data_IF_098359380448
#
_entry.id   IF_098359380448
#
_cell.length_a   1.000
_cell.length_b   1.000
_cell.length_c   1.000
_cell.angle_alpha   90.00
_cell.angle_beta   90.00
_cell.angle_gamma   90.00
#
_symmetry.space_group_name_H-M   'P 1'
#
loop_
_entity.id
_entity.type
_entity.pdbx_description
1 polymer ?
#
# COMPACT_ATOMS: atom_id res chain seq x y z
N UNK A 1 29.10 1.73 14.29
CA UNK A 1 29.17 2.70 13.05
C UNK A 1 27.70 3.06 13.25
N UNK A 2 27.82 4.80 13.16
CA UNK A 2 27.17 5.54 13.50
C UNK A 2 25.73 4.85 12.15
N UNK A 3 24.81 5.07 13.03
CA UNK A 3 23.88 4.33 12.15
C UNK A 3 22.99 6.15 11.26
N UNK A 4 22.42 5.93 9.62
CA UNK A 4 21.87 7.08 8.88
C UNK A 4 20.65 6.98 8.80
N UNK A 5 20.19 8.39 8.44
CA UNK A 5 18.86 8.40 8.41
C UNK A 5 18.44 9.78 7.33
N UNK A 6 17.15 9.13 6.53
CA UNK A 6 17.15 10.24 5.57
C UNK A 6 15.60 10.45 5.76
N UNK A 7 15.19 12.03 5.97
CA UNK A 7 13.62 12.32 5.69
C UNK A 7 13.55 12.98 4.11
N UNK A 8 12.37 11.93 3.51
CA UNK A 8 12.70 12.48 1.52
C UNK A 8 11.01 13.43 2.55
N UNK A 9 10.91 13.89 1.85
CA UNK A 9 9.39 14.97 2.17
C UNK A 9 8.87 15.99 0.88
N UNK A 10 7.87 15.19 0.53
CA UNK A 10 6.83 16.06 -0.40
C UNK A 10 6.40 17.45 -0.06
N UNK A 11 6.88 18.57 -0.36
CA UNK A 11 6.74 19.91 -0.19
C UNK A 11 5.26 21.16 -0.32
N UNK A 12 4.58 19.78 -1.46
CA UNK A 12 3.16 19.85 -1.66
C UNK A 12 1.86 19.41 -0.81
N UNK A 13 2.45 17.95 -0.39
CA UNK A 13 1.77 17.12 0.16
C UNK A 13 0.79 17.82 1.22
N UNK A 14 -0.60 17.57 1.56
CA UNK A 14 -1.28 17.76 3.02
C UNK A 14 -1.68 19.19 2.79
N UNK A 15 -1.51 19.76 3.92
CA UNK A 15 -2.11 21.47 4.10
C UNK A 15 -0.57 21.89 3.71
N UNK A 16 0.26 21.50 3.09
CA UNK A 16 1.59 22.37 2.79
C UNK A 16 2.41 22.10 3.94
N UNK A 17 2.11 21.87 5.13
CA UNK A 17 3.22 22.43 6.70
C UNK A 17 4.06 22.06 6.87
N UNK A 18 4.62 20.74 5.98
CA UNK A 18 5.50 19.40 6.18
C UNK A 18 6.98 20.06 6.77
N UNK A 19 7.51 21.38 6.01
CA UNK A 19 8.49 22.32 6.10
C UNK A 19 8.79 22.68 7.81
N UNK A 20 7.43 22.73 8.54
CA UNK A 20 7.62 23.42 9.60
C UNK A 20 8.03 22.59 10.89
N UNK A 21 8.06 21.04 10.50
CA UNK A 21 8.03 20.07 11.45
C UNK A 21 9.89 19.21 10.93
N UNK A 22 10.30 20.01 10.18
CA UNK A 22 11.70 19.01 9.46
C UNK A 22 12.64 19.15 10.42
N UNK A 23 12.42 20.17 11.85
CA UNK A 23 13.30 19.91 12.48
C UNK A 23 13.11 19.07 13.69
N UNK A 24 11.65 18.67 13.98
CA UNK A 24 11.35 18.44 15.21
C UNK A 24 11.76 16.82 14.65
N UNK A 25 11.15 16.44 13.59
CA UNK A 25 11.25 15.20 13.07
C UNK A 25 12.64 15.02 12.87
N UNK A 26 14.04 15.89 12.50
CA UNK A 26 15.03 15.27 12.63
C UNK A 26 15.73 15.09 13.85
N UNK A 27 15.13 15.70 15.14
CA UNK A 27 15.42 15.83 16.19
C UNK A 27 14.56 14.29 16.68
N UNK A 28 13.73 13.76 16.65
CA UNK A 28 13.35 12.67 17.07
C UNK A 28 14.36 11.42 16.20
N UNK A 29 14.47 11.49 15.04
CA UNK A 29 15.47 10.62 14.73
C UNK A 29 16.70 10.49 15.09
N UNK A 30 16.73 11.57 15.67
CA UNK A 30 18.95 11.81 16.65
C UNK A 30 17.95 11.14 17.68
N UNK A 31 17.26 11.39 18.17
CA UNK A 31 16.78 10.56 19.80
C UNK A 31 16.57 9.41 19.57
N UNK A 32 16.23 8.26 18.40
CA UNK A 32 16.37 7.04 17.90
C UNK A 32 17.86 6.79 17.58
N UNK A 33 18.72 7.09 17.78
CA UNK A 33 19.98 7.29 17.67
C UNK A 33 20.53 7.17 15.80
N UNK A 34 19.64 7.91 15.35
CA UNK A 34 20.07 8.11 13.78
C UNK A 34 21.00 9.52 13.56
N UNK A 35 22.20 9.52 12.92
CA UNK A 35 22.56 10.82 12.21
C UNK A 35 21.79 11.19 10.89
N UNK A 36 21.03 12.41 10.89
CA UNK A 36 19.61 12.77 10.24
C UNK A 36 19.99 13.64 9.15
N UNK A 37 19.55 13.38 8.42
CA UNK A 37 19.29 14.42 7.29
C UNK A 37 18.14 14.33 6.18
N UNK A 38 17.78 15.55 5.79
CA UNK A 38 16.69 15.85 4.98
C UNK A 38 17.28 16.26 3.31
N UNK A 39 15.84 15.89 2.95
CA UNK A 39 15.60 15.90 1.49
C UNK A 39 14.26 16.17 1.00
N UNK A 40 13.99 17.67 0.50
CA UNK A 40 12.60 18.15 -0.28
C UNK A 40 12.67 17.59 -1.65
N UNK A 41 11.35 16.94 -1.76
CA UNK A 41 11.43 16.89 -2.86
C UNK A 41 11.27 18.08 -3.99
N UNK A 42 11.27 17.69 -5.04
CA UNK A 42 10.85 18.72 -6.66
C UNK A 42 10.28 18.34 -7.28
N UNK A 43 9.62 19.29 -8.13
CA UNK A 43 8.39 18.86 -8.88
C UNK A 43 9.38 17.95 -10.12
N UNK A 44 10.27 18.00 -10.17
CA UNK A 44 10.72 16.47 -11.18
C UNK A 44 10.10 14.76 -11.34
N UNK A 45 9.73 14.49 -12.22
CA UNK A 45 9.27 13.48 -11.48
C UNK A 45 10.08 12.13 -11.35
N UNK A 46 9.41 11.66 -9.72
CA UNK A 46 9.83 10.26 -9.41
C UNK A 46 11.34 10.94 -8.54
N UNK A 47 11.33 12.09 -8.13
CA UNK A 47 11.83 12.81 -7.24
C UNK A 47 11.99 11.90 -5.80
N UNK A 48 11.25 11.72 -5.21
CA UNK A 48 11.15 10.62 -3.60
C UNK A 48 12.07 9.39 -4.22
N UNK A 49 11.39 8.69 -5.11
CA UNK A 49 11.95 7.67 -5.83
C UNK A 49 13.77 7.64 -5.78
N UNK A 50 14.09 8.56 -6.97
CA UNK A 50 15.23 8.91 -7.19
C UNK A 50 16.29 9.24 -6.20
N UNK A 51 15.81 10.19 -4.68
CA UNK A 51 16.28 10.29 -3.82
C UNK A 51 16.73 8.75 -2.73
N UNK A 52 15.26 8.16 -2.61
CA UNK A 52 15.35 6.84 -1.58
C UNK A 52 16.13 6.08 -2.32
N UNK A 53 16.77 5.71 -3.67
CA UNK A 53 17.85 4.88 -4.65
C UNK A 53 19.09 5.61 -3.93
N UNK A 54 19.35 6.74 -4.30
CA UNK A 54 20.23 7.64 -4.02
C UNK A 54 20.97 7.00 -2.46
N UNK A 55 19.92 7.59 -1.63
CA UNK A 55 20.05 6.95 -0.03
C UNK A 55 20.38 5.62 0.48
N UNK A 56 19.37 4.64 -0.39
CA UNK A 56 20.15 3.16 -0.19
C UNK A 56 21.45 2.52 -0.67
N UNK A 57 21.64 3.38 -1.82
CA UNK A 57 22.86 3.01 -2.27
C UNK A 57 24.19 3.69 -1.58
N UNK A 58 23.64 4.73 -0.60
CA UNK A 58 24.64 5.43 -0.16
C UNK A 58 24.99 4.66 1.31
N UNK A 59 23.98 3.57 1.61
CA UNK A 59 24.11 2.68 2.57
C UNK A 59 22.90 3.36 4.29
N UNK A 60 22.29 4.32 3.86
CA UNK A 60 20.88 4.69 4.67
C UNK A 60 21.19 3.29 5.19
N UNK A 61 20.67 3.84 6.73
CA UNK A 61 19.95 2.74 7.66
C UNK A 61 18.50 2.65 7.76
N UNK A 62 18.07 3.83 7.21
CA UNK A 62 16.45 4.30 7.58
C UNK A 62 16.29 5.59 6.52
N UNK A 63 15.11 5.40 5.87
CA UNK A 63 14.34 6.21 5.10
C UNK A 63 12.86 6.72 5.77
N UNK A 64 12.69 7.63 6.16
CA UNK A 64 11.71 8.39 6.65
C UNK A 64 10.72 9.47 5.16
N UNK A 65 9.85 8.80 4.81
CA UNK A 65 8.85 8.99 3.65
C UNK A 65 7.77 9.96 4.54
N UNK A 66 8.03 11.12 4.28
CA UNK A 66 7.18 12.36 4.53
C UNK A 66 5.84 12.76 3.62
N UNK A 67 4.65 12.44 3.61
CA UNK A 67 3.75 12.56 2.31
C UNK A 67 2.42 11.68 2.03
N UNK A 68 1.74 11.96 0.80
CA UNK A 68 0.74 11.34 0.67
C UNK A 68 1.67 9.76 0.08
N UNK A 69 0.21 8.78 -0.44
CA UNK A 69 0.66 7.72 -0.96
C UNK A 69 1.22 7.31 -2.03
N UNK A 70 1.30 8.52 -2.67
CA UNK A 70 2.04 8.48 -3.92
C UNK A 70 3.79 9.10 -3.80
N UNK A 71 4.02 9.49 -2.71
CA UNK A 71 5.48 9.97 -2.24
C UNK A 71 5.88 8.89 -1.65
N UNK A 72 4.97 7.92 -0.29
CA UNK A 72 5.08 6.86 0.15
C UNK A 72 5.37 5.56 -1.20
N UNK A 73 5.02 5.24 -2.16
CA UNK A 73 5.25 4.74 -3.51
C UNK A 73 6.35 4.86 -4.08
N UNK A 74 6.65 6.17 -4.41
CA UNK A 74 7.83 6.98 -4.91
C UNK A 74 8.89 5.52 -3.88
N UNK A 75 9.22 6.23 -2.71
CA UNK A 75 10.37 5.67 -1.80
C UNK A 75 9.97 4.21 -2.09
N UNK A 76 9.39 3.69 -1.56
CA UNK A 76 9.31 1.98 -1.96
C UNK A 76 9.75 1.37 -3.18
N UNK A 77 9.63 2.02 -4.53
CA UNK A 77 9.89 1.90 -5.23
C UNK A 77 11.81 2.25 -5.82
N UNK A 78 12.19 3.21 -5.09
CA UNK A 78 13.73 3.65 -4.66
C UNK A 78 14.33 2.22 -4.41
N UNK A 79 13.71 1.86 -3.25
CA UNK A 79 14.24 1.19 -2.15
C UNK A 79 13.98 -0.70 -2.60
N UNK A 80 12.79 -0.78 -3.03
CA UNK A 80 12.56 -2.04 -3.20
C UNK A 80 13.76 -2.70 -4.63
N UNK A 81 13.90 -2.03 -5.48
CA UNK A 81 14.50 -3.15 -6.17
C UNK A 81 16.39 -3.52 -5.73
N UNK A 82 17.10 -2.96 -4.49
CA UNK A 82 17.76 -3.09 -3.52
C UNK A 82 18.11 -4.38 -3.43
N UNK A 83 19.23 -5.02 -2.97
CA UNK A 83 19.51 -6.00 -1.77
C UNK A 83 19.50 -6.01 -0.41
N UNK A 84 20.17 -4.57 -0.07
CA UNK A 84 20.30 -4.20 1.32
C UNK A 84 19.34 -3.23 1.04
N UNK A 85 18.36 -2.71 2.30
CA UNK A 85 17.48 -1.81 1.96
C UNK A 85 17.33 -1.19 3.59
N UNK A 86 17.63 -0.22 3.28
CA UNK A 86 17.40 0.76 4.73
C UNK A 86 15.52 0.18 5.22
N UNK A 87 15.58 0.24 6.27
CA UNK A 87 14.14 0.30 7.10
C UNK A 87 13.52 1.74 6.90
N UNK A 88 12.44 1.41 6.34
CA UNK A 88 11.78 2.53 5.90
C UNK A 88 10.27 3.24 7.54
N UNK A 89 10.16 4.57 7.50
CA UNK A 89 8.58 4.77 8.54
C UNK A 89 8.34 5.74 7.52
N UNK A 90 7.27 6.34 8.05
CA UNK A 90 6.16 6.93 6.85
C UNK A 90 5.69 8.15 8.31
N UNK A 91 5.54 9.60 7.64
CA UNK A 91 4.66 10.47 7.92
C UNK A 91 3.75 10.68 7.39
N UNK A 92 2.43 10.34 7.89
CA UNK A 92 1.55 10.77 6.71
C UNK A 92 1.20 12.16 6.54
N UNK A 93 0.91 12.81 5.65
CA UNK A 93 0.46 13.96 4.93
C UNK A 93 -0.09 14.26 3.73
N UNK A 94 -1.04 12.76 3.36
CA UNK A 94 -2.11 12.67 2.30
C UNK A 94 -3.45 12.68 2.56
N UNK A 95 -4.61 12.45 1.77
CA UNK A 95 -6.21 12.16 2.50
C UNK A 95 -6.39 10.53 2.81
N UNK A 96 -5.68 9.64 2.12
CA UNK A 96 -6.60 8.46 2.24
C UNK A 96 -5.46 7.92 3.35
N UNK A 97 -4.11 7.73 2.80
CA UNK A 97 -3.10 7.14 4.13
C UNK A 97 -3.49 5.73 3.85
N UNK A 98 -3.21 5.13 3.62
CA UNK A 98 -3.99 3.69 3.71
C UNK A 98 -2.71 2.83 4.44
N UNK A 99 -1.59 3.14 4.37
CA UNK A 99 -0.17 2.43 4.58
C UNK A 99 0.06 2.91 5.95
N UNK A 100 -0.50 3.97 6.98
CA UNK A 100 -0.32 5.19 8.01
C UNK A 100 -1.66 3.83 8.75
N UNK A 101 -2.63 3.74 7.92
CA UNK A 101 -3.70 3.05 8.79
C UNK A 101 -3.41 1.93 8.90
N UNK A 102 -2.99 0.98 8.29
CA UNK A 102 -2.10 -0.75 8.14
C UNK A 102 -1.60 -0.36 9.41
N UNK A 103 -0.59 0.24 9.57
CA UNK A 103 0.73 0.15 10.71
C UNK A 103 0.13 1.08 11.73
N UNK A 104 -0.60 1.32 11.78
CA UNK A 104 -1.26 1.97 13.26
C UNK A 104 -0.49 3.50 13.31
N UNK A 105 -0.29 4.11 12.43
CA UNK A 105 0.88 5.33 12.47
C UNK A 105 -0.49 6.59 12.82
N UNK A 106 0.08 7.07 13.82
CA UNK A 106 -0.65 8.37 13.88
C UNK A 106 -0.60 9.69 12.76
N UNK A 107 -2.09 9.91 12.35
CA UNK A 107 -2.17 10.75 11.48
C UNK A 107 -2.25 12.25 11.30
N UNK A 108 -2.42 12.98 12.73
CA UNK A 108 -2.98 14.41 12.53
C UNK A 108 -1.98 14.89 13.16
N UNK A 109 -0.81 14.77 13.53
CA UNK A 109 0.69 15.03 14.21
C UNK A 109 1.96 14.20 13.18
N UNK A 110 2.69 15.23 12.70
CA UNK A 110 3.80 14.41 12.05
C UNK A 110 4.71 14.19 12.58
N UNK A 111 5.02 15.03 14.17
CA UNK A 111 6.14 15.17 15.01
C UNK A 111 5.31 13.56 15.87
N UNK A 112 4.44 13.36 16.16
CA UNK A 112 3.96 11.85 16.90
C UNK A 112 4.11 10.60 15.68
N UNK A 113 4.01 11.02 14.63
CA UNK A 113 4.14 9.76 13.37
C UNK A 113 5.60 9.23 13.66
N UNK A 114 6.52 10.43 13.81
CA UNK A 114 7.67 10.24 13.63
C UNK A 114 8.20 9.57 15.19
N UNK A 115 7.60 9.83 15.83
CA UNK A 115 7.92 9.31 17.15
C UNK A 115 7.59 7.55 17.13
N UNK A 116 6.58 7.21 16.71
CA UNK A 116 6.84 5.96 16.53
C UNK A 116 8.50 4.89 15.68
N UNK A 117 9.00 5.95 15.76
CA UNK A 117 10.55 5.34 15.04
C UNK A 117 10.98 4.84 16.81
N UNK A 118 10.81 5.95 17.87
CA UNK A 118 11.02 5.16 19.36
C UNK A 118 10.85 4.13 20.09
N UNK A 119 9.99 3.61 19.43
CA UNK A 119 9.54 2.56 20.23
C UNK A 119 10.05 1.64 19.98
N UNK A 120 10.81 1.68 18.41
CA UNK A 120 11.44 0.35 17.94
C UNK A 120 10.63 -0.94 17.19
N UNK A 121 9.59 -0.67 17.21
CA UNK A 121 8.31 -1.68 16.23
C UNK A 121 8.48 -1.64 14.62
N UNK A 122 8.74 -3.00 14.83
CA UNK A 122 8.84 -2.94 13.02
C UNK A 122 7.94 -4.29 12.76
N UNK A 123 7.38 -4.06 11.39
CA UNK A 123 6.81 -4.98 10.52
C UNK A 123 7.42 -5.03 9.23
N UNK A 124 7.11 -6.26 8.70
CA UNK A 124 7.66 -6.59 7.59
C UNK A 124 6.63 -6.63 6.19
N UNK A 125 7.02 -5.68 5.95
CA UNK A 125 5.51 -5.71 4.29
C UNK A 125 5.69 -6.30 3.11
N UNK A 126 4.48 -7.31 2.76
CA UNK A 126 4.50 -7.61 1.41
C UNK A 126 4.56 -6.42 0.47
N UNK A 127 5.88 -6.43 -0.51
CA UNK A 127 4.81 -5.64 -1.94
C UNK A 127 4.70 -6.32 -3.09
N UNK A 128 4.02 -5.70 -4.06
CA UNK A 128 3.44 -5.84 -5.24
C UNK A 128 4.72 -5.79 -6.37
N UNK A 129 5.32 -6.71 -6.99
CA UNK A 129 5.62 -6.32 -8.32
C UNK A 129 5.30 -6.33 -9.78
N UNK A 130 5.56 -5.63 -10.56
CA UNK A 130 4.72 -5.83 -11.73
C UNK A 130 5.73 -4.82 -12.59
N UNK A 131 5.79 -6.50 -13.62
CA UNK A 131 7.69 -6.01 -14.51
C UNK A 131 8.26 -5.39 -13.30
N UNK A 132 8.89 -3.96 -13.91
CA UNK A 132 9.98 -3.10 -13.43
C UNK A 132 9.71 -2.23 -12.31
N UNK A 133 8.38 -2.17 -11.97
CA UNK A 133 7.58 -1.25 -11.47
C UNK A 133 7.19 -1.77 -9.75
N UNK A 134 7.10 -1.18 -9.09
CA UNK A 134 6.71 -1.70 -7.56
C UNK A 134 4.88 -1.32 -7.29
N UNK A 135 3.50 -1.75 -6.34
CA UNK A 135 3.05 -1.28 -6.24
C UNK A 135 2.70 -1.87 -4.82
N UNK A 136 1.56 -1.16 -4.14
CA UNK A 136 1.82 -1.43 -2.75
C UNK A 136 0.10 -1.95 -2.20
N UNK A 137 -1.09 -1.18 -2.72
CA UNK A 137 -2.34 -1.40 -2.49
C UNK A 137 -3.27 -1.98 -3.10
N UNK A 138 -2.54 -2.31 -5.17
CA UNK A 138 -3.70 -2.46 -5.83
C UNK A 138 -3.31 -2.66 -7.30
N UNK A 139 -3.28 -3.58 -8.21
CA UNK A 139 -3.38 -3.63 -9.51
C UNK A 139 -4.40 -3.96 -10.06
N UNK A 140 -4.75 -3.07 -11.45
CA UNK A 140 -6.06 -3.54 -11.75
C UNK A 140 -5.75 -2.93 -13.50
N UNK A 141 -6.35 -4.12 -13.86
CA UNK A 141 -6.68 -4.00 -15.53
C UNK A 141 -8.11 -4.08 -15.92
N UNK A 142 -8.68 -3.12 -17.19
CA UNK A 142 -9.75 -3.04 -17.53
C UNK A 142 -10.80 -1.67 -16.76
N UNK A 143 -11.50 -1.56 -16.95
CA UNK A 143 -12.28 -0.65 -16.57
C UNK A 143 -11.92 0.24 -15.97
N UNK A 144 -11.23 0.37 -14.67
CA UNK A 144 -10.35 1.50 -13.96
C UNK A 144 -9.38 2.35 -14.13
N UNK A 145 -9.07 1.81 -15.52
CA UNK A 145 -7.26 1.74 -16.09
C UNK A 145 -7.17 3.34 -17.38
N UNK A 146 -8.96 3.85 -17.57
CA UNK A 146 -8.65 4.55 -18.86
C UNK A 146 -9.48 5.97 -17.95
N UNK A 147 -9.92 5.91 -16.61
CA UNK A 147 -10.69 7.05 -15.81
C UNK A 147 -10.39 7.57 -14.61
N UNK A 148 -9.02 7.10 -14.45
CA UNK A 148 -8.52 7.69 -13.16
C UNK A 148 -7.79 8.91 -13.25
N UNK A 149 -7.59 9.90 -14.48
CA UNK A 149 -7.49 11.27 -14.64
C UNK A 149 -8.55 12.33 -14.91
N UNK A 150 -9.73 11.96 -13.94
CA UNK A 150 -10.29 12.60 -14.54
C UNK A 150 -11.48 13.31 -12.88
N UNK A 151 -10.68 13.22 -11.53
CA UNK A 151 -11.04 13.53 -10.06
C UNK A 151 -10.79 14.46 -9.70
N UNK A 152 -11.39 15.47 -9.45
CA UNK A 152 -10.96 16.54 -9.07
C UNK A 152 -10.60 16.40 -7.34
N UNK A 153 -9.29 16.73 -6.46
CA UNK A 153 -9.47 16.74 -5.08
C UNK A 153 -10.23 17.06 -4.15
N UNK A 154 -11.34 17.58 -5.32
CA UNK A 154 -11.49 18.70 -4.31
C UNK A 154 -13.68 17.71 -3.71
N UNK A 155 -13.89 16.78 -4.19
CA UNK A 155 -14.91 16.08 -4.08
C UNK A 155 -15.07 15.24 -2.45
N UNK A 156 -14.45 15.61 -1.25
CA UNK A 156 -14.68 15.26 0.14
C UNK A 156 -14.98 15.52 1.12
N UNK A 157 -16.12 16.56 0.76
CA UNK A 157 -16.90 17.04 1.78
C UNK A 157 -18.29 16.36 1.54
N UNK A 158 -19.26 16.57 2.44
CA UNK A 158 -20.68 16.21 3.12
C UNK A 158 -21.61 15.09 1.82
N UNK A 159 -21.49 15.74 0.72
CA UNK A 159 -22.30 15.37 -0.28
C UNK A 159 -21.38 14.57 -0.91
N UNK A 160 -20.12 14.25 -0.91
CA UNK A 160 -18.76 13.24 -1.76
C UNK A 160 -19.14 12.08 -1.57
N UNK A 161 -19.41 10.90 -0.59
CA UNK A 161 -19.83 9.85 -1.16
C UNK A 161 -20.61 9.38 -2.01
N UNK A 162 -22.26 10.38 -2.16
CA UNK A 162 -22.59 10.13 -3.14
C UNK A 162 -22.38 10.51 -4.61
N UNK A 163 -21.87 12.00 -4.70
CA UNK A 163 -20.74 12.05 -5.82
C UNK A 163 -19.93 11.25 -6.46
N UNK A 164 -19.21 10.74 -5.34
CA UNK A 164 -18.23 9.53 -6.00
C UNK A 164 -19.18 8.60 -6.23
N UNK A 165 -20.08 7.84 -5.85
CA UNK A 165 -20.56 6.85 -5.87
C UNK A 165 -21.70 6.96 -7.34
N UNK A 166 -22.81 8.42 -7.83
CA UNK A 166 -23.05 8.60 -8.44
C UNK A 166 -21.78 8.64 -10.06
N UNK A 167 -20.66 9.31 -9.79
CA UNK A 167 -19.39 9.35 -10.51
C UNK A 167 -19.33 8.13 -11.25
N UNK A 168 -18.93 6.42 -10.05
CA UNK A 168 -19.12 5.57 -10.54
C UNK A 168 -20.15 4.60 -11.26
N UNK A 169 -21.26 5.38 -10.73
CA UNK A 169 -22.56 4.73 -11.63
C UNK A 169 -22.66 5.34 -13.27
N UNK A 170 -21.74 6.25 -13.52
CA UNK A 170 -21.99 7.17 -14.97
C UNK A 170 -21.04 6.40 -15.56
N UNK A 171 -20.24 5.99 -15.05
CA UNK A 171 -18.88 4.95 -15.44
C UNK A 171 -19.29 3.09 -16.04
N UNK A 172 -20.73 3.00 -15.26
CA UNK A 172 -20.88 1.66 -15.46
C UNK A 172 -21.76 1.16 -17.05
N UNK A 173 -22.20 1.91 -17.72
CA UNK A 173 -22.52 1.91 -18.99
C UNK A 173 -21.46 1.41 -19.95
N UNK A 174 -19.64 2.35 -19.37
CA UNK A 174 -19.00 1.96 -20.37
C UNK A 174 -18.05 0.86 -20.02
N UNK A 175 -18.98 -0.38 -19.25
CA UNK A 175 -18.21 -1.57 -19.07
C UNK A 175 -18.03 -2.38 -19.97
N UNK A 176 -17.31 -3.22 -20.52
CA UNK A 176 -17.21 -3.93 -21.52
C UNK A 176 -16.32 -5.23 -21.27
N UNK A 177 -16.30 -6.31 -21.77
CA UNK A 177 -15.82 -7.41 -21.81
C UNK A 177 -14.51 -6.91 -22.37
N UNK A 178 -13.30 -7.95 -22.44
CA UNK A 178 -12.32 -7.55 -23.56
C UNK A 178 -11.79 -9.48 -23.14
N UNK A 179 -11.29 -9.92 -24.48
CA UNK A 179 -10.67 -11.31 -23.79
C UNK A 179 -9.24 -10.96 -23.26
N UNK A 180 -9.44 -11.87 -22.02
CA UNK A 180 -8.17 -11.83 -21.30
C UNK A 180 -7.25 -13.13 -20.80
N UNK A 181 -6.30 -13.58 -20.56
CA UNK A 181 -5.40 -14.79 -20.08
C UNK A 181 -5.08 -14.18 -19.23
N UNK A 182 -5.02 -15.55 -18.05
CA UNK A 182 -4.44 -15.11 -16.75
C UNK A 182 -4.33 -16.32 -16.00
N UNK A 183 -2.95 -16.45 -16.41
CA UNK A 183 -2.02 -17.82 -15.77
C UNK A 183 -1.74 -17.17 -13.79
N UNK A 184 -2.26 -17.81 -13.07
CA UNK A 184 -2.39 -18.00 -11.84
C UNK A 184 -1.60 -19.03 -10.58
N UNK A 185 -1.00 -19.16 -9.73
CA UNK A 185 -0.19 -20.23 -9.01
C UNK A 185 -0.90 -21.12 -8.94
N UNK A 186 -2.62 -21.65 -8.87
CA UNK A 186 -3.48 -22.69 -8.71
C UNK A 186 -4.27 -22.91 -10.15
N UNK A 187 -3.98 -22.12 -11.39
CA UNK A 187 -4.74 -22.46 -12.58
C UNK A 187 -4.96 -21.26 -13.18
N UNK A 188 -5.74 -21.47 -14.60
CA UNK A 188 -5.51 -20.40 -15.61
C UNK A 188 -6.94 -20.10 -15.43
N UNK A 189 -7.15 -18.64 -15.98
CA UNK A 189 -8.21 -18.49 -16.66
C UNK A 189 -8.29 -17.59 -18.40
N UNK A 190 -9.04 -18.41 -19.17
CA UNK A 190 -8.65 -17.78 -20.24
C UNK A 190 -10.84 -17.77 -21.11
N UNK A 191 -10.80 -16.46 -21.17
CA UNK A 191 -12.16 -15.59 -21.58
C UNK A 191 -12.48 -14.62 -21.23
N UNK A 192 -13.72 -14.20 -21.91
CA UNK A 192 -14.08 -12.62 -21.75
C UNK A 192 -14.28 -12.31 -19.96
N UNK A 193 -13.78 -11.12 -19.69
CA UNK A 193 -13.51 -10.23 -18.14
C UNK A 193 -13.95 -8.80 -18.46
N UNK A 194 -13.74 -8.16 -17.66
CA UNK A 194 -14.37 -6.59 -17.58
C UNK A 194 -13.55 -5.82 -16.95
N UNK A 195 -12.79 -6.49 -15.84
CA UNK A 195 -11.56 -6.18 -14.81
C UNK A 195 -11.21 -7.42 -14.25
N UNK A 196 -9.99 -7.12 -13.57
CA UNK A 196 -8.99 -7.53 -13.11
C UNK A 196 -8.38 -6.98 -11.61
N UNK A 197 -8.57 -7.44 -10.58
CA UNK A 197 -7.72 -6.71 -9.54
C UNK A 197 -6.99 -7.56 -8.75
N UNK A 198 -5.69 -7.41 -8.31
CA UNK A 198 -4.74 -7.61 -7.39
C UNK A 198 -4.44 -7.09 -6.04
N UNK A 199 -5.16 -7.52 -4.98
CA UNK A 199 -5.32 -6.57 -3.85
C UNK A 199 -3.75 -7.41 -3.35
N UNK A 200 -3.06 -5.88 -2.43
CA UNK A 200 -2.13 -6.18 -1.61
C UNK A 200 -2.72 -6.27 -0.01
N UNK A 201 -3.94 -5.46 -0.06
CA UNK A 201 -4.65 -5.37 1.51
C UNK A 201 -6.29 -5.25 1.56
N UNK A 202 -6.79 -5.52 2.64
CA UNK A 202 -8.12 -6.04 3.03
C UNK A 202 -9.50 -4.30 2.15
N UNK A 203 -8.25 -3.26 1.78
CA UNK A 203 -9.51 -2.02 1.50
C UNK A 203 -8.81 -1.99 0.26
N UNK A 204 -9.89 -1.52 -0.43
CA UNK A 204 -9.94 -0.98 -1.67
C UNK A 204 -10.60 0.05 -1.88
N UNK A 205 -9.75 1.31 -2.08
CA UNK A 205 -10.98 2.87 -2.10
C UNK A 205 -11.66 3.35 -1.16
N UNK A 206 -11.44 2.36 0.25
CA UNK A 206 -12.40 2.56 1.43
C UNK A 206 -13.55 1.28 1.37
N UNK A 207 -13.51 0.61 0.64
CA UNK A 207 -13.85 -1.13 0.73
C UNK A 207 -13.30 -2.01 1.49
N UNK A 208 -13.68 -2.06 2.82
CA UNK A 208 -13.32 -2.61 4.00
C UNK A 208 -13.16 -4.72 3.69
N UNK A 209 -14.42 -4.44 2.73
CA UNK A 209 -15.26 -5.94 2.79
C UNK A 209 -14.90 -6.83 1.10
N UNK A 210 -14.24 -5.99 0.36
CA UNK A 210 -13.73 -6.40 -1.26
C UNK A 210 -13.04 -7.58 -0.99
N UNK A 211 -12.34 -7.45 0.22
CA UNK A 211 -11.17 -8.82 0.38
C UNK A 211 -11.19 -8.88 1.83
N UNK A 212 -12.60 -9.98 1.80
CA UNK A 212 -12.80 -10.72 2.76
C UNK A 212 -12.09 -11.48 4.08
N UNK A 213 -10.90 -11.90 3.32
CA UNK A 213 -9.47 -12.69 4.17
C UNK A 213 -8.58 -12.43 4.01
N UNK A 214 -8.38 -11.11 4.00
CA UNK A 214 -7.10 -10.63 3.80
C UNK A 214 -6.45 -10.78 5.00
N UNK A 215 -4.71 -10.91 4.65
CA UNK A 215 -3.84 -11.00 6.31
C UNK A 215 -2.81 -10.07 5.43
N UNK A 216 -1.95 -9.89 6.11
CA UNK A 216 -0.94 -8.62 5.55
C UNK A 216 0.21 -9.39 5.94
N UNK A 217 1.10 -10.13 4.98
CA UNK A 217 2.27 -10.60 4.98
C UNK A 217 2.53 -11.82 5.09
N UNK A 218 1.17 -12.37 3.91
CA UNK A 218 0.77 -13.72 3.77
C UNK A 218 1.59 -14.26 2.80
N UNK A 219 2.41 -13.09 1.82
CA UNK A 219 2.77 -13.17 0.65
C UNK A 219 2.17 -13.74 -0.16
N UNK A 220 0.56 -13.40 -0.30
CA UNK A 220 -0.53 -13.65 -1.44
C UNK A 220 -0.87 -12.16 -2.08
N UNK A 221 -1.28 -12.27 -3.46
CA UNK A 221 -2.31 -11.46 -3.46
C UNK A 221 -3.48 -12.03 -3.50
N UNK A 222 -4.34 -11.16 -3.47
CA UNK A 222 -6.01 -11.76 -3.67
C UNK A 222 -6.38 -10.86 -5.18
N UNK A 223 -6.27 -12.24 -5.61
CA UNK A 223 -6.98 -12.11 -7.65
C UNK A 223 -8.40 -12.08 -7.24
N UNK A 224 -9.15 -10.83 -7.99
CA UNK A 224 -10.48 -10.59 -8.10
C UNK A 224 -10.93 -10.63 -9.92
N UNK A 225 -10.98 -11.58 -10.32
CA UNK A 225 -11.71 -11.57 -12.05
C UNK A 225 -13.30 -10.93 -11.96
N UNK A 226 -13.73 -10.39 -12.20
CA UNK A 226 -14.72 -9.59 -13.04
C UNK A 226 -15.19 -10.34 -14.43
N UNK A 227 -15.99 -11.29 -14.32
CA UNK A 227 -16.39 -11.53 -15.55
C UNK A 227 -17.72 -11.00 -16.71
N UNK A 228 -17.96 -10.46 -15.89
CA UNK A 228 -19.49 -9.84 -16.55
C UNK A 228 -19.07 -8.19 -16.61
N UNK A 229 -20.16 -7.74 -17.63
CA UNK A 229 -20.16 -6.41 -18.06
C UNK A 229 -21.33 -5.76 -18.15
N UNK A 230 -22.93 -6.47 -17.80
CA UNK A 230 -24.05 -6.07 -17.16
C UNK A 230 -24.05 -5.32 -16.16
N UNK A 231 -24.77 -4.28 -16.26
CA UNK A 231 -24.97 -2.94 -15.22
C UNK A 231 -25.87 -4.16 -13.57
N UNK A 232 -26.86 -4.93 -14.20
CA UNK A 232 -27.42 -5.22 -13.36
C UNK A 232 -26.63 -6.30 -12.19
N UNK A 233 -25.97 -7.02 -13.23
CA UNK A 233 -25.23 -8.13 -12.12
C UNK A 233 -23.72 -7.61 -11.42
N UNK A 234 -23.52 -6.04 -11.95
CA UNK A 234 -22.65 -5.55 -11.34
C UNK A 234 -23.33 -5.03 -9.34
N UNK A 235 -24.72 -4.41 -10.03
CA UNK A 235 -25.24 -3.84 -8.79
C UNK A 235 -25.70 -5.12 -7.59
N UNK A 236 -25.72 -6.27 -8.14
CA UNK A 236 -25.58 -7.61 -7.66
C UNK A 236 -24.24 -7.65 -6.37
N UNK A 237 -23.39 -7.57 -7.32
CA UNK A 237 -21.92 -8.09 -6.81
C UNK A 237 -21.51 -6.82 -5.90
N UNK A 238 -21.63 -5.31 -5.99
CA UNK A 238 -21.64 -4.62 -4.70
C UNK A 238 -22.52 -4.67 -4.06
N UNK A 239 -23.89 -4.95 -3.86
CA UNK A 239 -24.74 -5.47 -2.89
C UNK A 239 -24.22 -6.43 -1.88
N UNK A 240 -23.19 -7.75 -2.80
CA UNK A 240 -23.01 -8.74 -2.35
C UNK A 240 -21.55 -8.47 -1.04
N UNK A 241 -20.80 -7.52 -2.08
CA UNK A 241 -19.43 -6.66 -1.32
C UNK A 241 -20.30 -5.95 -0.07
N UNK A 242 -21.05 -5.60 -0.11
CA UNK A 242 -21.47 -4.96 1.59
C UNK A 242 -22.36 -5.64 2.36
N UNK A 243 -22.37 -6.70 1.70
CA UNK A 243 -23.16 -8.00 2.60
C UNK A 243 -21.98 -9.43 2.87
N UNK A 244 -21.28 -8.19 4.11
CA UNK A 244 -20.07 -9.22 3.85
C UNK A 244 -19.50 -10.22 3.34
N UNK A 245 -19.55 -9.24 2.29
CA UNK A 245 -17.83 -9.71 0.86
C UNK A 245 -18.31 -11.18 0.11
N UNK A 246 -20.10 -11.23 0.09
CA UNK A 246 -20.01 -12.52 -0.01
C UNK A 246 -20.03 -12.58 -1.62
N UNK A 247 -19.23 -11.57 -2.52
CA UNK A 247 -18.75 -11.53 -4.00
C UNK A 247 -18.43 -12.46 -4.28
N UNK A 248 -17.52 -12.83 -3.40
CA UNK A 248 -16.29 -14.09 -3.87
C UNK A 248 -16.59 -15.49 -4.15
N UNK A 249 -18.18 -15.98 -3.63
CA UNK A 249 -19.53 -16.75 -3.78
C UNK A 249 -19.64 -16.65 -5.31
N UNK A 250 -19.58 -15.58 -5.85
CA UNK A 250 -20.92 -15.30 -6.90
C UNK A 250 -20.35 -15.89 -8.35
N UNK A 251 -20.85 -16.67 -9.39
CA UNK A 251 -20.38 -17.16 -10.69
C UNK A 251 -19.91 -16.71 -11.28
N UNK A 252 -19.75 -15.13 -11.35
CA UNK A 252 -19.36 -14.15 -11.87
C UNK A 252 -17.92 -13.60 -11.95
N UNK A 253 -17.09 -13.94 -10.57
CA UNK A 253 -15.85 -13.65 -9.74
C UNK A 253 -15.54 -14.77 -9.78
N UNK A 254 -14.22 -14.30 -10.32
CA UNK A 254 -12.75 -15.42 -9.80
C UNK A 254 -12.39 -15.11 -8.64
N UNK A 255 -11.95 -15.25 -7.39
CA UNK A 255 -11.46 -15.18 -6.16
C UNK A 255 -10.46 -16.21 -5.90
N UNK A 256 -8.87 -15.97 -5.86
CA UNK A 256 -8.16 -16.75 -5.66
C UNK A 256 -6.88 -16.25 -4.72
N UNK A 257 -5.90 -16.80 -4.41
CA UNK A 257 -4.71 -16.11 -3.52
C UNK A 257 -3.69 -16.28 -4.69
N UNK A 258 -3.12 -15.86 -4.74
CA UNK A 258 -1.53 -16.11 -6.13
C UNK A 258 -0.48 -15.49 -5.52
N UNK A 259 0.67 -16.05 -5.60
CA UNK A 259 1.70 -15.47 -5.56
C UNK A 259 2.45 -14.87 -6.80
N UNK A 260 2.06 -15.18 -7.77
CA UNK A 260 2.33 -14.87 -9.34
C UNK A 260 1.03 -14.72 -10.10
N UNK A 261 1.46 -13.72 -10.63
CA UNK A 261 0.38 -13.52 -12.29
C UNK A 261 0.97 -13.37 -13.26
N UNK A 262 0.27 -13.70 -14.72
CA UNK A 262 0.97 -13.54 -15.63
C UNK A 262 -0.52 -13.04 -16.79
N UNK A 263 -0.12 -11.94 -17.16
CA UNK A 263 -1.68 -10.99 -17.64
C UNK A 263 -1.79 -10.88 -18.89
N UNK A 264 -2.30 -11.44 -20.04
CA UNK A 264 -2.28 -11.12 -21.72
C UNK A 264 -3.36 -10.60 -21.96
N UNK A 265 -3.61 -9.87 -23.37
CA UNK A 265 -4.60 -9.67 -23.64
C UNK A 265 -4.62 -10.07 -25.39
N UNK A 266 -5.52 -10.70 -25.65
CA UNK A 266 -5.07 -11.76 -26.83
C UNK A 266 -5.90 -11.40 -28.29
N UNK A 267 -6.94 -9.97 -28.02
CA UNK A 267 -7.61 -9.32 -29.26
C UNK A 267 -6.30 -8.61 -30.02
N UNK A 268 -5.11 -8.34 -29.39
CA UNK A 268 -3.86 -7.10 -29.68
C UNK A 268 -4.15 -5.74 -29.61
N UNK A 269 -5.47 -5.61 -28.64
CA UNK A 269 -5.50 -4.09 -28.15
C UNK A 269 -4.94 -3.62 -26.91
N UNK A 270 -4.31 -2.74 -26.54
CA UNK A 270 -4.01 -2.39 -25.19
C UNK A 270 -4.66 -2.70 -23.92
N UNK A 271 -3.97 -3.35 -23.03
CA UNK A 271 -4.44 -3.25 -21.56
C UNK A 271 -3.94 -2.42 -20.54
N UNK A 272 -4.17 -1.59 -20.55
CA UNK A 272 -3.73 -0.48 -19.29
C UNK A 272 -3.85 -1.36 -18.02
N UNK A 273 -2.80 -1.03 -17.16
CA UNK A 273 -2.73 -1.31 -16.00
C UNK A 273 -2.42 0.02 -15.06
N UNK A 274 -3.20 -0.34 -14.37
CA UNK A 274 -3.42 0.92 -12.92
C UNK A 274 -2.33 0.11 -11.96
N UNK A 275 -1.52 0.43 -11.18
CA UNK A 275 -0.62 0.78 -9.61
C UNK A 275 -0.96 1.69 -8.84
N UNK A 276 -1.58 1.47 -7.88
CA UNK A 276 -1.89 2.16 -6.72
C UNK A 276 -2.39 3.59 -7.08
N UNK A 277 -3.51 3.46 -8.23
CA UNK A 277 -3.42 5.08 -8.63
C UNK A 277 -3.10 5.26 -10.07
N UNK A 278 -1.71 4.81 -10.36
CA UNK A 278 -0.76 5.82 -11.57
C UNK A 278 -0.82 4.84 -12.66
N UNK A 279 -1.06 5.29 -13.83
CA UNK A 279 -0.43 4.49 -14.79
C UNK A 279 0.70 3.53 -14.63
N UNK A 280 0.59 2.07 -14.84
CA UNK A 280 1.43 1.37 -14.71
C UNK A 280 2.40 0.25 -15.83
N UNK A 281 1.92 0.82 -16.74
CA UNK A 281 2.22 0.25 -18.07
C UNK A 281 0.78 -0.59 -18.39
N UNK A 282 0.54 -1.40 -19.62
CA UNK A 282 0.33 -2.13 -20.32
C UNK A 282 0.71 -3.39 -20.49
N UNK A 283 -0.45 -4.55 -20.61
CA UNK A 283 0.12 -5.96 -20.83
C UNK A 283 0.40 -6.22 -22.27
N UNK A 284 1.30 -7.03 -22.31
CA UNK A 284 1.31 -8.09 -20.92
C UNK A 284 2.22 -7.81 -20.01
N UNK A 285 2.21 -8.25 -18.79
CA UNK A 285 1.93 -8.03 -17.55
C UNK A 285 2.63 -8.98 -16.79
N UNK A 286 4.01 -9.36 -16.18
CA UNK A 286 3.79 -10.38 -14.88
C UNK A 286 4.04 -9.68 -13.65
N UNK A 287 2.94 -9.94 -12.84
CA UNK A 287 3.27 -9.47 -11.44
C UNK A 287 3.58 -10.71 -10.45
N UNK A 288 4.12 -10.44 -9.35
CA UNK A 288 4.81 -11.06 -8.19
C UNK A 288 4.71 -10.22 -6.68
N UNK A 289 4.46 -11.25 -6.21
CA UNK A 289 4.15 -11.04 -4.59
C UNK A 289 5.66 -11.19 -4.21
N UNK A 290 6.36 -9.89 -3.52
CA UNK A 290 7.56 -9.94 -2.73
C UNK A 290 6.97 -10.00 -1.06
N UNK A 291 7.08 -11.41 -0.95
CA UNK A 291 6.71 -11.43 0.60
C UNK A 291 7.53 -10.73 1.89
N UNK A 292 7.53 -10.33 2.65
CA UNK A 292 8.02 -9.32 3.59
C UNK A 292 9.03 -8.49 3.17
N UNK A 293 8.96 -7.47 1.93
CA UNK A 293 10.49 -7.50 1.03
C UNK A 293 10.63 -6.45 1.47
N UNK A 294 9.91 -5.08 2.67
CA UNK A 294 10.28 -4.03 3.27
C UNK A 294 9.80 -3.92 4.78
N UNK A 295 10.80 -3.90 5.71
CA UNK A 295 10.74 -3.44 6.82
C UNK A 295 10.61 -2.47 7.31
N UNK A 296 9.25 -2.00 7.81
CA UNK A 296 9.09 -0.91 7.97
C UNK A 296 8.60 -0.70 9.66
N UNK A 297 9.16 0.82 9.78
CA UNK A 297 8.26 1.08 11.56
C UNK A 297 6.61 1.43 11.55
N UNK A 298 6.13 0.62 12.40
CA UNK A 298 5.20 0.84 13.04
C UNK A 298 4.37 0.55 14.49
N UNK A 299 3.49 0.82 14.56
CA UNK A 299 3.00 0.68 16.27
C UNK A 299 2.38 -0.50 16.25
N UNK A 300 3.30 -1.07 16.33
CA UNK A 300 2.43 -3.12 16.38
C UNK A 300 1.73 -3.38 17.40
N UNK A 301 2.36 -2.55 18.71
CA UNK A 301 1.16 -2.95 19.71
C UNK A 301 -0.68 -2.17 19.45
N UNK A 302 -0.56 -1.54 18.54
CA UNK A 302 -2.09 -0.49 17.81
C UNK A 302 -2.76 -1.85 16.70
N UNK A 303 -2.55 -2.44 16.40
CA UNK A 303 -2.72 -3.49 15.10
C UNK A 303 -3.78 -4.57 15.65
N UNK A 304 -4.92 -4.67 15.93
CA UNK A 304 -5.47 -5.47 16.22
C UNK A 304 -5.10 -7.08 15.70
N UNK A 305 -4.73 -8.05 16.95
CA UNK A 305 -4.75 -9.22 16.21
C UNK A 305 -5.56 -10.43 14.95
N UNK A 306 -4.49 -10.84 14.40
CA UNK A 306 -5.24 -11.72 13.13
C UNK A 306 -4.97 -10.76 12.05
N UNK A 307 -5.14 -9.30 12.09
CA UNK A 307 -4.72 -8.83 10.66
C UNK A 307 -3.58 -8.88 10.04
N UNK A 308 -2.32 -9.30 10.98
CA UNK A 308 -0.34 -9.46 10.55
C UNK A 308 -0.50 -11.35 10.46
N UNK A 309 -0.51 -11.73 9.44
CA UNK A 309 0.25 -12.48 8.87
C UNK A 309 0.83 -13.59 10.43
N UNK A 310 0.38 -14.97 10.84
CA UNK A 310 0.84 -16.02 11.41
C UNK A 310 2.32 -16.70 11.14
N UNK A 311 3.61 -15.87 11.22
CA UNK A 311 4.80 -16.37 11.00
C UNK A 311 5.11 -16.41 12.05
N UNK A 312 5.97 -17.71 12.45
CA UNK A 312 7.10 -17.77 13.61
C UNK A 312 8.06 -17.12 14.12
N UNK A 313 8.57 -16.51 12.94
CA UNK A 313 9.51 -14.85 12.91
C UNK A 313 8.69 -13.93 13.35
N UNK A 314 8.01 -13.04 13.23
CA UNK A 314 6.60 -12.52 13.28
C UNK A 314 6.14 -12.40 14.58
N UNK A 315 5.70 -13.79 14.99
CA UNK A 315 5.20 -14.49 16.44
C UNK A 315 6.44 -14.25 17.92
N UNK A 316 7.57 -14.73 16.90
CA UNK A 316 8.84 -14.35 17.96
C UNK A 316 9.02 -12.87 18.23
N UNK A 317 9.36 -12.02 17.54
CA UNK A 317 8.97 -10.82 17.38
C UNK A 317 8.04 -9.82 18.24
N UNK A 318 7.25 -10.10 18.07
CA UNK A 318 5.54 -10.03 18.84
C UNK A 318 5.39 -10.23 20.00
N UNK A 319 5.83 -11.63 20.89
CA UNK A 319 6.20 -11.96 21.78
C UNK A 319 7.22 -10.97 23.02
N UNK A 320 8.33 -11.05 21.95
CA UNK A 320 9.30 -10.03 22.21
C UNK A 320 9.11 -8.42 22.59
N UNK A 321 8.11 -8.26 21.69
CA UNK A 321 7.47 -6.66 21.92
C UNK A 321 6.63 -6.47 23.36
N UNK A 322 6.07 -8.02 23.40
CA UNK A 322 4.83 -8.07 24.71
C UNK A 322 5.83 -7.94 26.10
N UNK A 323 6.83 -9.08 25.64
CA UNK A 323 7.55 -9.49 27.29
C UNK A 323 7.88 -8.36 27.47
N UNK A 324 8.39 -7.33 26.76
CA UNK A 324 9.19 -6.21 26.95
C UNK A 324 7.75 -4.89 27.41
N UNK A 325 6.73 -4.99 26.77
CA UNK A 325 6.08 -4.17 27.57
C UNK A 325 5.28 -4.85 28.93
N UNK A 326 5.13 -5.55 29.27
CA UNK A 326 4.68 -6.05 30.97
C UNK A 326 5.62 -6.22 31.67
N UNK A 327 7.30 -6.42 31.04
CA UNK A 327 8.58 -5.89 32.23
C UNK A 327 8.76 -4.82 32.32
N UNK A 328 7.71 -3.48 31.61
CA UNK A 328 8.15 -2.18 32.25
C UNK A 328 6.98 -1.67 33.37
N UNK A 329 6.10 -2.55 33.65
CA UNK A 329 5.11 -2.30 34.67
C UNK A 329 5.89 -2.83 35.86
N UNK A 330 6.49 -1.99 36.76
CA UNK A 330 7.12 -1.70 38.01
C UNK A 330 7.50 -0.91 37.81
N UNK A 331 6.82 0.17 37.80
CA UNK A 331 7.05 1.53 38.40
C UNK A 331 7.75 2.66 39.22
N UNK A 332 9.19 2.38 39.03
CA UNK A 332 10.37 2.80 39.30
C UNK A 332 11.11 3.41 37.80
N UNK A 333 10.98 3.38 36.81
CA UNK A 333 11.62 4.12 35.75
C UNK A 333 13.07 4.04 35.39
N UNK A 334 13.44 2.87 35.20
CA UNK A 334 14.93 1.86 35.26
C UNK A 334 14.64 1.07 34.39
N UNK A 335 15.16 0.70 33.14
CA UNK A 335 16.03 -0.04 32.47
C UNK A 335 17.43 -0.69 32.85
N UNK A 336 17.08 -2.28 33.25
CA UNK A 336 17.79 -3.20 33.50
C UNK A 336 18.91 -3.28 32.64
N UNK A 337 20.15 -3.74 32.58
CA UNK A 337 21.59 -3.65 31.73
C UNK A 337 21.23 -4.76 30.81
#
# INVERSE_FOLDING_TARGET
MTQRARLIYNPTSGNEGMKRYVADILDVMEQAGYESSAYQTTPEPFSAKKEASRATLDGFDLIVAAGGDGTINEVVNGIAPHRHRPKMAIIPAGTTNDYARALAIPREDPVAAAKVILAGQTLRMDIGKANKHYFMNIAAGGLLTELTYGVPSEFKSIFGYFAYVMKGAEMLPAIKQFPIHLEYDDGVYDGPASMFLLAMTNSIGGFEQIVPDSSLGDGKFSLIVVKTAKLPEYLVLMGKVLNGGRHVDDPNIIYTKTQNLVVTREDGEELKINLDGDYGGSAPMTFQNLRQHIEMYANVSEIPDGNIADDAAQQDYLQEVETISESDINGDGKIGK
#
